data_IF_244045675539
#
_entry.id   IF_244045675539
#
_cell.length_a   1.000
_cell.length_b   1.000
_cell.length_c   1.000
_cell.angle_alpha   90.00
_cell.angle_beta   90.00
_cell.angle_gamma   90.00
#
_symmetry.space_group_name_H-M   'P 1'
#
loop_
_entity.id
_entity.type
_entity.pdbx_description
1 polymer ?
#
# COMPACT_ATOMS: atom_id res chain seq x y z
N UNK A 1 -9.51 -23.09 0.68
CA UNK A 1 -9.68 -22.07 -0.14
C UNK A 1 -10.16 -21.10 0.54
N UNK A 2 -8.89 -20.47 1.11
CA UNK A 2 -9.06 -19.39 1.58
C UNK A 2 -8.13 -17.89 1.35
N UNK A 3 -7.07 -18.12 0.72
CA UNK A 3 -6.23 -17.83 0.52
C UNK A 3 -6.28 -16.51 -0.73
N UNK A 4 -7.57 -17.14 -1.35
CA UNK A 4 -7.37 -16.03 -2.55
C UNK A 4 -8.59 -14.99 -2.73
N UNK A 5 -9.38 -15.03 -1.50
CA UNK A 5 -10.31 -14.26 -1.23
C UNK A 5 -9.28 -12.97 -0.11
N UNK A 6 -8.45 -13.55 0.83
CA UNK A 6 -7.27 -12.75 1.25
C UNK A 6 -6.59 -11.78 0.24
N UNK A 7 -6.62 -12.83 -0.51
CA UNK A 7 -5.41 -11.88 -1.47
C UNK A 7 -6.17 -10.73 -2.51
N UNK A 8 -7.00 -10.97 -2.78
CA UNK A 8 -7.81 -10.01 -3.32
C UNK A 8 -8.82 -8.76 -2.62
N UNK A 9 -9.03 -9.67 -1.20
CA UNK A 9 -9.14 -8.53 -0.24
C UNK A 9 -7.88 -7.29 -0.03
N UNK A 10 -6.93 -7.89 0.07
CA UNK A 10 -5.69 -7.17 0.80
C UNK A 10 -5.35 -6.10 -0.92
N UNK A 11 -5.92 -6.66 -1.97
CA UNK A 11 -5.04 -6.01 -3.02
C UNK A 11 -5.88 -4.72 -3.66
N UNK A 12 -7.32 -4.79 -2.72
CA UNK A 12 -8.37 -3.86 -2.81
C UNK A 12 -8.12 -2.63 -1.33
N UNK A 13 -7.72 -3.31 -0.24
CA UNK A 13 -8.12 -2.50 0.74
C UNK A 13 -6.03 -1.74 0.49
N UNK A 14 -4.91 -2.50 -0.16
CA UNK A 14 -3.81 -1.68 -0.85
C UNK A 14 -4.18 -0.34 -1.65
N UNK A 15 -5.18 -0.68 -2.55
CA UNK A 15 -5.78 0.42 -3.63
C UNK A 15 -6.41 1.39 -3.17
N UNK A 16 -7.14 1.07 -1.96
CA UNK A 16 -8.30 2.22 -1.07
C UNK A 16 -6.92 2.46 -0.49
N UNK A 17 -5.70 2.39 0.35
CA UNK A 17 -4.78 3.05 0.76
C UNK A 17 -4.03 3.90 0.17
N UNK A 18 -3.61 3.74 -0.91
CA UNK A 18 -3.21 4.37 -1.69
C UNK A 18 -3.52 5.24 -2.56
N UNK A 19 -4.66 5.36 -2.96
CA UNK A 19 -5.72 6.44 -3.27
C UNK A 19 -5.79 7.48 -1.83
N UNK A 20 -5.87 7.38 -0.61
CA UNK A 20 -6.18 7.77 0.51
C UNK A 20 -4.99 8.70 0.49
N UNK A 21 -3.99 8.09 0.37
CA UNK A 21 -2.33 8.73 0.09
C UNK A 21 -1.95 10.06 -0.85
N UNK A 22 -1.99 9.27 -1.99
CA UNK A 22 -1.83 9.82 -3.04
C UNK A 22 -2.94 10.72 -3.50
N UNK A 23 -4.21 11.24 -3.02
CA UNK A 23 -5.36 12.11 -2.99
C UNK A 23 -5.68 11.40 -4.70
N UNK A 24 -6.03 10.08 -5.07
CA UNK A 24 -6.69 9.96 -6.09
C UNK A 24 -8.33 10.00 -6.18
N UNK A 25 -8.51 10.18 -7.23
CA UNK A 25 -9.98 10.94 -7.90
C UNK A 25 -10.52 9.59 -7.61
N UNK A 26 -12.10 9.54 -7.05
CA UNK A 26 -12.57 8.08 -7.17
C UNK A 26 -12.75 7.69 -8.33
N UNK A 27 -12.96 8.05 -9.14
CA UNK A 27 -13.22 8.14 -10.78
C UNK A 27 -12.19 7.32 -11.10
N UNK A 28 -10.79 7.25 -11.32
CA UNK A 28 -9.40 6.77 -11.60
C UNK A 28 -9.45 5.54 -10.51
N UNK A 29 -9.93 4.24 -12.04
CA UNK A 29 -9.90 2.99 -11.73
C UNK A 29 -8.27 2.72 -11.46
N UNK A 30 -8.03 2.17 -10.16
CA UNK A 30 -6.32 1.86 -10.51
C UNK A 30 -6.37 0.06 -10.37
N UNK A 31 -5.42 -0.85 -11.34
CA UNK A 31 -5.50 -1.73 -11.89
C UNK A 31 -4.28 -2.34 -10.73
N UNK A 32 -4.75 -3.20 -10.52
CA UNK A 32 -3.85 -3.78 -9.38
C UNK A 32 -2.09 -4.23 -10.41
N UNK A 33 -2.52 -4.91 -12.08
CA UNK A 33 -1.41 -5.48 -12.49
C UNK A 33 -0.40 -4.25 -12.91
N UNK A 34 -1.26 -2.86 -12.93
CA UNK A 34 -0.80 -2.25 -13.86
C UNK A 34 0.83 -1.44 -13.09
N UNK A 35 1.42 -1.17 -13.56
CA UNK A 35 2.67 0.05 -13.19
C UNK A 35 2.30 0.85 -12.88
N UNK A 36 2.46 1.56 -11.60
CA UNK A 36 1.48 2.75 -11.12
C UNK A 36 2.34 3.55 -11.86
N UNK A 37 3.57 3.96 -11.57
CA UNK A 37 4.44 4.82 -12.06
C UNK A 37 3.61 5.19 -13.58
N UNK A 38 3.32 3.88 -14.43
CA UNK A 38 2.83 4.43 -15.78
C UNK A 38 1.52 4.70 -15.57
N UNK A 39 0.23 4.40 -14.68
CA UNK A 39 -0.85 4.72 -14.62
C UNK A 39 -1.17 5.87 -13.79
N UNK A 40 -0.47 6.53 -13.07
CA UNK A 40 -0.84 7.67 -12.09
C UNK A 40 -0.10 8.31 -11.96
N UNK A 41 1.12 8.16 -13.04
CA UNK A 41 2.47 9.22 -12.59
C UNK A 41 3.09 8.88 -11.28
N UNK A 42 2.93 7.73 -10.55
CA UNK A 42 3.76 7.54 -9.20
C UNK A 42 5.09 7.96 -9.21
N UNK A 43 5.49 8.56 -8.32
CA UNK A 43 6.99 8.99 -8.28
C UNK A 43 7.81 8.43 -7.48
N UNK A 44 9.11 8.53 -7.07
CA UNK A 44 9.78 7.82 -6.75
C UNK A 44 9.63 7.70 -4.94
N UNK A 45 9.34 9.17 -4.40
CA UNK A 45 9.15 9.86 -3.05
C UNK A 45 7.80 9.26 -2.47
N UNK A 46 6.25 9.12 -3.37
CA UNK A 46 5.23 9.04 -3.25
C UNK A 46 5.06 7.39 -3.45
N UNK A 47 6.02 6.70 -4.25
CA UNK A 47 6.17 5.03 -4.17
C UNK A 47 6.75 4.86 -2.91
N UNK A 48 7.78 5.62 -2.06
CA UNK A 48 8.63 5.13 -0.83
C UNK A 48 7.55 5.70 0.47
N UNK A 49 6.93 6.67 0.31
CA UNK A 49 5.77 6.81 1.38
C UNK A 49 4.76 5.80 1.68
N UNK A 50 4.16 5.48 -0.03
CA UNK A 50 3.44 4.41 0.25
C UNK A 50 4.04 3.20 1.32
N UNK A 51 5.11 2.61 0.52
CA UNK A 51 5.83 1.80 1.40
C UNK A 51 6.01 2.09 2.92
N UNK A 52 6.44 3.12 3.25
CA UNK A 52 6.42 3.36 4.59
C UNK A 52 5.37 3.21 5.45
N UNK A 53 4.53 3.80 4.68
CA UNK A 53 3.10 3.69 5.68
C UNK A 53 2.21 2.50 5.76
N UNK A 54 2.67 1.09 4.61
CA UNK A 54 2.96 0.07 4.85
C UNK A 54 3.50 -0.73 5.97
N UNK A 55 4.52 -0.15 5.86
CA UNK A 55 5.33 -1.06 6.93
C UNK A 55 5.30 0.16 8.58
N UNK A 56 4.51 0.80 8.66
CA UNK A 56 4.15 1.76 9.30
C UNK A 56 2.68 0.91 10.03
N UNK A 57 1.65 0.53 9.42
CA UNK A 57 0.71 0.21 9.78
C UNK A 57 0.92 -1.24 10.51
N UNK A 58 2.11 -2.38 9.52
CA UNK A 58 2.40 -3.63 9.95
C UNK A 58 3.01 -3.25 11.81
N UNK A 59 3.65 -2.51 11.62
CA UNK A 59 4.47 -2.16 12.99
C UNK A 59 5.73 -2.25 13.11
N UNK A 60 6.29 -2.54 11.91
CA UNK A 60 8.01 -3.50 11.34
C UNK A 60 8.39 -2.20 10.47
N UNK A 61 9.91 -2.09 10.77
CA UNK A 61 10.83 -1.20 10.30
C UNK A 61 11.28 -1.93 8.54
N UNK A 62 11.00 -0.73 7.57
CA UNK A 62 11.72 -1.21 6.07
C UNK A 62 13.02 -2.01 6.12
N UNK A 63 12.83 -3.31 5.60
CA UNK A 63 14.31 -3.49 5.67
C UNK A 63 15.61 -3.31 4.70
N UNK A 64 16.42 -3.51 4.92
CA UNK A 64 17.74 -2.64 3.82
C UNK A 64 18.00 -3.59 2.79
N UNK A 65 17.09 -4.96 2.74
CA UNK A 65 17.40 -5.69 1.75
C UNK A 65 15.51 -5.67 1.19
N UNK A 66 14.35 -4.77 1.44
CA UNK A 66 13.78 -4.08 0.59
C UNK A 66 14.21 -3.86 -1.21
N UNK A 67 13.06 -4.28 -2.00
CA UNK A 67 13.19 -4.00 -3.47
C UNK A 67 12.04 -3.36 -3.34
N UNK A 68 12.75 -1.85 -3.91
CA UNK A 68 11.82 -0.94 -4.46
C UNK A 68 11.09 -1.07 -5.40
N UNK A 69 10.91 -2.28 -6.49
CA UNK A 69 10.32 -2.64 -7.71
C UNK A 69 8.95 -3.44 -7.07
N UNK A 70 8.81 -3.91 -6.18
CA UNK A 70 7.78 -4.36 -4.87
C UNK A 70 6.93 -2.82 -4.80
N UNK A 71 7.03 -1.89 -5.35
CA UNK A 71 5.88 -1.02 -4.80
C UNK A 71 5.37 -0.52 -6.71
N UNK A 72 6.05 -1.25 -7.97
CA UNK A 72 5.60 -0.95 -8.86
C UNK A 72 4.14 -1.14 -8.91
N UNK A 73 3.44 -1.82 -8.80
CA UNK A 73 2.07 -2.64 -8.59
C UNK A 73 1.62 -3.32 -7.43
N UNK A 74 -0.12 -2.94 -7.75
CA UNK A 74 -0.78 -3.40 -6.34
C UNK A 74 -0.34 -5.06 -6.05
N UNK A 75 -0.34 -5.43 -6.94
CA UNK A 75 -0.01 -6.72 -7.02
C UNK A 75 1.44 -7.48 -6.60
N UNK A 76 2.07 -6.88 -6.58
CA UNK A 76 3.84 -6.83 -6.46
C UNK A 76 3.81 -6.63 -4.58
N UNK A 77 3.30 -5.63 -4.45
CA UNK A 77 2.57 -4.80 -3.17
C UNK A 77 2.38 -6.21 -2.18
N UNK A 78 0.79 -6.72 -2.87
CA UNK A 78 0.32 -7.52 -2.07
C UNK A 78 0.61 -8.72 -1.65
N UNK A 79 1.38 -9.38 -2.97
CA UNK A 79 2.56 -10.46 -3.13
C UNK A 79 3.47 -9.96 -2.03
N UNK A 80 4.21 -9.17 -1.83
CA UNK A 80 5.18 -8.72 -0.99
C UNK A 80 4.90 -9.04 0.77
N UNK A 81 3.61 -8.46 0.95
CA UNK A 81 3.12 -8.59 2.17
C UNK A 81 3.21 -9.96 2.35
N UNK A 82 2.09 -10.94 1.68
CA UNK A 82 1.57 -12.15 2.13
C UNK A 82 2.67 -12.77 1.71
N UNK A 83 4.17 -12.70 1.44
CA UNK A 83 5.04 -13.35 1.37
C UNK A 83 6.49 -13.06 2.82
N UNK A 84 6.15 -11.84 2.97
CA UNK A 84 7.22 -11.16 4.27
C UNK A 84 6.22 -11.47 5.30
N UNK A 85 5.09 -10.96 5.62
CA UNK A 85 4.39 -11.17 6.82
C UNK A 85 3.53 -12.16 7.28
N UNK A 86 2.93 -12.67 6.05
CA UNK A 86 1.95 -13.96 5.78
C UNK A 86 0.23 -13.27 6.51
N UNK A 87 -0.51 -14.24 6.55
CA UNK A 87 -1.74 -14.13 7.36
C UNK A 87 -1.94 -13.10 8.62
N UNK A 88 -0.86 -13.05 8.88
CA UNK A 88 -1.32 -12.02 10.26
C UNK A 88 -0.52 -10.32 9.64
N UNK A 89 0.29 -10.09 8.82
CA UNK A 89 0.33 -9.04 7.94
C UNK A 89 -0.71 -8.20 7.06
N UNK A 90 -1.00 -9.50 6.55
CA UNK A 90 -2.27 -9.43 5.92
C UNK A 90 -3.60 -9.22 6.62
N UNK A 91 -3.88 -9.30 7.67
CA UNK A 91 -4.91 -9.30 8.86
C UNK A 91 -4.62 -7.79 8.95
N UNK A 92 -3.58 -7.26 9.67
CA UNK A 92 -3.31 -5.85 9.87
C UNK A 92 -3.73 -4.86 9.08
N UNK A 93 -3.12 -5.45 7.85
CA UNK A 93 -3.85 -4.25 6.69
C UNK A 93 -5.00 -4.31 6.35
N UNK A 94 -5.74 -5.21 6.29
CA UNK A 94 -6.86 -5.66 6.31
C UNK A 94 -7.84 -4.26 7.19
N UNK A 95 -7.67 -4.37 8.40
CA UNK A 95 -7.89 -3.96 9.58
C UNK A 95 -7.70 -2.45 9.73
N UNK A 96 -6.79 -1.50 8.76
CA UNK A 96 -7.06 -0.10 8.99
C UNK A 96 -8.50 0.46 8.54
N UNK A 97 -8.20 1.38 9.49
CA UNK A 97 -9.36 2.34 8.78
C UNK A 97 -8.55 3.29 8.01
N UNK A 98 -9.27 3.31 6.87
CA UNK A 98 -8.53 4.27 6.06
C UNK A 98 -8.79 5.89 6.00
N UNK A 99 -10.10 5.89 6.74
CA UNK A 99 -10.29 7.70 7.06
C UNK A 99 -9.24 7.91 8.15
N UNK A 100 -8.88 7.34 8.60
CA UNK A 100 -7.91 7.27 9.74
C UNK A 100 -6.32 7.50 9.34
N UNK A 101 -6.05 7.08 8.21
CA UNK A 101 -4.66 6.85 7.55
C UNK A 101 -4.95 8.69 6.85
N UNK A 102 -4.40 9.90 7.72
CA UNK A 102 -4.38 11.33 7.60
C UNK A 102 -3.55 12.00 8.44
N UNK A 103 -2.33 12.57 7.56
CA UNK A 103 -1.79 13.47 8.05
C UNK A 103 -0.68 12.83 9.38
N UNK A 104 0.66 12.60 8.54
CA UNK A 104 1.51 12.79 9.36
C UNK A 104 2.62 14.24 8.64
N UNK A 105 2.11 14.49 7.49
CA UNK A 105 2.61 16.08 7.19
C UNK A 105 2.01 17.16 7.42
N UNK A 106 1.40 17.29 7.91
CA UNK A 106 0.04 18.69 8.17
C UNK A 106 0.82 19.49 9.42
N UNK A 107 1.45 19.20 10.02
CA UNK A 107 1.85 20.06 11.43
C UNK A 107 3.34 20.22 10.94
N UNK A 108 3.43 21.13 9.73
CA UNK A 108 4.16 22.24 9.26
C UNK A 108 3.70 23.75 9.91
N UNK A 109 2.80 23.32 11.18
CA UNK A 109 2.16 24.96 11.38
C UNK A 109 2.84 25.36 12.99
N UNK A 110 4.12 25.71 12.83
CA UNK A 110 4.62 26.05 13.71
C UNK A 110 5.86 27.56 13.69
#
# INVERSE_FOLDING_TARGET
>A
MSDFNNRAALEQKIADILRKLLMIEDDIVLDVKADLVGQIGLDSIEAFDAVATLHEILGESIPTTFNPKASNSIDLLSTYIFQQFGDTGVGKILAVDIDELNMADADDSL
#
